data_IF_691207028947
#
_entry.id   IF_691207028947
#
_cell.length_a   1.000
_cell.length_b   1.000
_cell.length_c   1.000
_cell.angle_alpha   90.00
_cell.angle_beta   90.00
_cell.angle_gamma   90.00
#
_symmetry.space_group_name_H-M   'P 1'
#
loop_
_entity.id
_entity.type
_entity.pdbx_description
1 polymer ?
#
# COMPACT_ATOMS: atom_id res chain seq x y z
N UNK A 1 -8.47 20.74 8.91
CA UNK A 1 -7.55 21.80 8.69
C UNK A 1 -7.46 22.61 6.99
N UNK A 2 -7.85 22.03 6.13
CA UNK A 2 -8.05 22.44 4.94
C UNK A 2 -8.87 23.75 5.03
N UNK A 3 -9.99 23.48 5.43
CA UNK A 3 -11.23 24.71 5.67
C UNK A 3 -10.62 26.03 6.27
N UNK A 4 -10.50 25.38 7.44
CA UNK A 4 -9.84 26.63 9.02
C UNK A 4 -8.72 27.35 8.19
N UNK A 5 -8.01 26.57 7.39
CA UNK A 5 -6.82 27.47 6.56
C UNK A 5 -7.28 28.51 5.27
N UNK A 6 -7.99 27.91 4.35
CA UNK A 6 -9.18 28.67 3.46
C UNK A 6 -9.62 30.50 4.39
N UNK A 7 -10.40 30.22 4.92
CA UNK A 7 -10.98 31.02 5.80
C UNK A 7 -10.35 31.96 6.55
N UNK A 8 -8.77 31.52 6.77
CA UNK A 8 -8.48 32.95 8.11
C UNK A 8 -7.01 33.63 6.58
N UNK A 9 -7.18 32.93 5.16
CA UNK A 9 -6.37 33.75 4.25
C UNK A 9 -6.31 35.30 3.94
N UNK A 10 -5.92 36.28 4.08
CA UNK A 10 -6.24 37.58 3.86
C UNK A 10 -5.81 37.86 2.40
N UNK A 11 -5.29 37.33 2.05
CA UNK A 11 -4.92 37.56 0.37
C UNK A 11 -4.94 36.16 -0.26
N UNK A 12 -4.83 36.80 -1.89
CA UNK A 12 -5.37 35.86 -2.87
C UNK A 12 -4.19 34.83 -3.14
N UNK A 13 -2.87 35.30 -2.42
CA UNK A 13 -1.71 34.10 -2.43
C UNK A 13 -2.06 33.01 -1.56
N UNK A 14 -2.42 33.71 -0.52
CA UNK A 14 -3.13 33.24 1.05
C UNK A 14 -3.78 31.85 0.56
N UNK A 15 -4.47 32.28 -0.14
CA UNK A 15 -6.21 31.35 -0.10
C UNK A 15 -5.74 30.58 -1.55
N UNK A 16 -4.68 30.93 -2.66
CA UNK A 16 -4.09 29.51 -3.20
C UNK A 16 -3.12 28.83 -2.44
N UNK A 17 -2.56 29.14 -1.74
CA UNK A 17 -1.50 28.34 -0.60
C UNK A 17 -2.10 27.79 -0.15
N UNK A 18 -3.78 27.73 0.88
CA UNK A 18 -4.10 26.90 1.76
C UNK A 18 -4.82 25.86 0.76
N UNK A 19 -5.47 26.51 -0.19
CA UNK A 19 -5.99 25.46 -1.48
C UNK A 19 -4.92 24.06 -1.71
N UNK A 20 -3.87 24.75 -2.44
CA UNK A 20 -2.44 23.84 -2.53
C UNK A 20 -2.50 22.69 -1.18
N UNK A 21 -2.66 23.43 -0.50
CA UNK A 21 -2.21 22.40 1.14
C UNK A 21 -3.40 21.44 1.54
N UNK A 22 -4.54 21.74 1.38
CA UNK A 22 -5.74 21.51 1.44
C UNK A 22 -5.54 20.51 0.02
N UNK A 23 -5.85 20.57 -1.00
CA UNK A 23 -5.47 19.23 -1.95
C UNK A 23 -4.36 18.31 -1.72
N UNK A 24 -3.13 18.72 -1.19
CA UNK A 24 -2.07 18.15 -1.17
C UNK A 24 -2.89 17.33 0.02
N UNK A 25 -3.23 17.68 1.46
CA UNK A 25 -3.58 16.73 2.42
C UNK A 25 -4.23 15.73 2.27
N UNK A 26 -5.68 16.56 1.28
CA UNK A 26 -6.76 15.78 0.97
C UNK A 26 -6.38 14.27 -0.23
N UNK A 27 -5.15 14.84 -0.82
CA UNK A 27 -4.61 13.69 -1.98
C UNK A 27 -4.10 12.59 -0.79
N UNK A 28 -3.05 12.77 0.35
CA UNK A 28 -2.50 12.48 1.35
C UNK A 28 -3.42 11.32 1.84
N UNK A 29 -4.76 11.75 2.20
CA UNK A 29 -5.96 10.40 2.40
C UNK A 29 -6.15 9.89 1.53
N UNK A 30 -5.56 9.88 0.47
CA UNK A 30 -5.96 8.85 -1.08
C UNK A 30 -4.43 8.58 -1.82
N UNK A 31 -3.77 7.46 -1.12
CA UNK A 31 -2.25 7.13 -1.48
C UNK A 31 -2.28 7.58 -3.00
N UNK A 32 -1.06 8.50 -3.74
CA UNK A 32 -0.77 8.09 -4.71
C UNK A 32 -0.46 7.04 -5.23
N UNK A 33 -1.41 6.76 -6.71
CA UNK A 33 -1.39 5.59 -7.25
C UNK A 33 -0.22 5.04 -7.53
N UNK A 34 0.99 5.70 -7.43
CA UNK A 34 2.61 5.41 -7.31
C UNK A 34 2.88 4.60 -6.25
N UNK A 35 2.72 5.26 -4.93
CA UNK A 35 2.69 4.27 -3.45
C UNK A 35 1.96 3.08 -3.63
N UNK A 36 0.55 2.92 -3.93
CA UNK A 36 -0.17 1.64 -4.29
C UNK A 36 0.68 0.89 -5.05
N UNK A 37 1.30 1.18 -6.15
CA UNK A 37 1.44 0.37 -6.77
C UNK A 37 3.35 -0.52 -6.76
N UNK A 38 3.85 0.79 -6.41
CA UNK A 38 5.63 0.13 -4.88
C UNK A 38 4.85 -0.67 -4.39
N UNK A 39 3.43 -0.36 -3.41
CA UNK A 39 3.73 -1.77 -1.85
C UNK A 39 3.31 -2.82 -2.64
N UNK A 40 2.13 -2.80 -3.67
CA UNK A 40 1.78 -4.28 -4.84
C UNK A 40 3.30 -4.98 -4.95
N UNK A 41 4.37 -4.07 -5.58
CA UNK A 41 5.37 -4.86 -6.19
C UNK A 41 6.24 -5.34 -5.22
N UNK A 42 6.41 -4.68 -3.92
CA UNK A 42 7.03 -4.96 -2.89
C UNK A 42 6.46 -6.57 -2.31
N UNK A 43 5.36 -6.54 -2.46
CA UNK A 43 4.67 -7.82 -1.92
C UNK A 43 4.72 -9.25 -3.13
N UNK A 44 4.70 -8.60 -4.34
CA UNK A 44 5.02 -9.55 -5.66
C UNK A 44 6.33 -9.80 -5.53
N UNK A 45 7.73 -9.09 -5.07
CA UNK A 45 8.51 -9.70 -4.88
C UNK A 45 9.29 -10.48 -3.48
N UNK A 46 8.23 -10.03 -2.25
CA UNK A 46 8.84 -11.29 -1.07
C UNK A 46 7.75 -12.44 -0.97
N UNK A 47 6.62 -12.25 -2.35
CA UNK A 47 5.54 -13.55 -2.46
C UNK A 47 7.09 -14.37 -3.54
N UNK A 48 7.36 -13.58 -4.25
CA UNK A 48 8.59 -14.86 -5.47
C UNK A 48 9.42 -15.26 -4.28
N UNK A 49 10.45 -14.43 -3.39
CA UNK A 49 11.44 -14.89 -2.54
C UNK A 49 10.86 -16.27 -2.19
N UNK A 50 9.89 -15.71 -1.38
CA UNK A 50 9.42 -16.85 -0.43
C UNK A 50 8.78 -18.27 -0.65
N UNK A 51 8.28 -18.02 -2.13
CA UNK A 51 7.98 -19.36 -2.63
C UNK A 51 9.66 -19.97 -3.38
N UNK A 52 10.21 -19.22 -3.74
CA UNK A 52 11.49 -19.99 -4.48
C UNK A 52 12.47 -20.67 -2.29
N UNK A 53 12.20 -20.34 -1.97
CA UNK A 53 13.18 -20.88 -0.39
C UNK A 53 12.33 -21.71 -0.31
N UNK A 54 10.61 -22.22 -0.60
CA UNK A 54 9.78 -23.37 -0.05
C UNK A 54 10.08 -24.31 -1.19
N UNK A 55 10.19 -23.79 -2.73
CA UNK A 55 10.99 -25.08 -3.93
C UNK A 55 12.54 -25.48 -3.12
N UNK A 56 13.38 -24.82 -2.67
CA UNK A 56 14.28 -25.15 -2.38
C UNK A 56 14.39 -26.16 -1.19
N UNK A 57 13.75 -26.11 -0.21
CA UNK A 57 13.22 -27.28 0.30
C UNK A 57 13.59 -28.51 0.30
N UNK A 58 14.12 -29.50 0.80
CA UNK A 58 14.73 -30.62 0.58
C UNK A 58 13.62 -31.78 1.27
N UNK A 59 13.58 -30.83 2.14
CA UNK A 59 12.68 -31.68 3.46
C UNK A 59 11.40 -32.01 3.37
N UNK A 60 10.75 -31.35 2.01
CA UNK A 60 9.40 -31.19 2.03
C UNK A 60 8.83 -32.06 0.66
N UNK A 61 7.82 -32.71 0.86
CA UNK A 61 7.37 -33.25 -0.26
C UNK A 61 6.61 -32.06 -1.70
N UNK A 62 6.66 -32.75 -2.56
CA UNK A 62 5.85 -31.43 -3.61
C UNK A 62 4.30 -31.05 -3.43
N UNK A 63 3.47 -32.21 -3.21
CA UNK A 63 2.32 -31.70 -2.38
C UNK A 63 2.24 -30.46 -1.45
N UNK A 64 3.59 -30.63 -0.26
CA UNK A 64 3.35 -29.78 0.70
C UNK A 64 3.91 -28.14 0.49
N UNK A 65 5.05 -28.59 -0.80
CA UNK A 65 5.24 -27.24 -1.34
C UNK A 65 4.45 -26.34 -2.17
N UNK A 66 3.56 -27.31 -2.57
CA UNK A 66 2.38 -26.31 -3.49
C UNK A 66 1.23 -26.28 -2.70
N UNK A 67 1.28 -26.54 -1.44
CA UNK A 67 -0.04 -25.98 -0.64
C UNK A 67 0.57 -24.77 0.16
N UNK A 68 2.00 -24.73 0.49
CA UNK A 68 2.76 -23.41 1.09
C UNK A 68 2.77 -22.48 -0.18
N UNK A 69 3.39 -22.49 -1.63
CA UNK A 69 3.73 -21.82 -2.40
C UNK A 69 1.30 -21.23 -2.61
N UNK A 70 0.67 -22.02 -2.41
CA UNK A 70 -0.89 -21.59 -2.97
C UNK A 70 -1.20 -20.35 -1.27
N UNK A 71 -0.60 -20.81 -0.29
CA UNK A 71 -1.31 -19.92 0.86
C UNK A 71 -0.37 -18.90 1.11
N UNK A 72 1.03 -18.66 0.24
CA UNK A 72 1.96 -17.15 0.06
C UNK A 72 1.07 -16.48 -0.95
N UNK A 73 0.53 -17.49 -2.19
CA UNK A 73 -0.55 -16.61 -3.22
C UNK A 73 -1.39 -16.15 -2.42
N UNK A 74 -2.14 -16.33 -1.82
CA UNK A 74 -3.08 -16.12 -0.94
C UNK A 74 -3.23 -14.74 -0.50
N UNK A 75 -2.14 -14.89 0.55
CA UNK A 75 -2.03 -13.71 1.31
C UNK A 75 -1.24 -12.67 0.51
N UNK A 76 -0.33 -12.92 -0.11
CA UNK A 76 -0.13 -11.68 -1.11
C UNK A 76 -1.24 -11.32 -1.85
N UNK A 77 -2.33 -11.93 -2.21
CA UNK A 77 -3.71 -11.63 -3.21
C UNK A 77 -4.54 -11.05 -1.99
N UNK A 78 -4.77 -10.77 -0.38
CA UNK A 78 -5.72 -10.34 0.39
C UNK A 78 -4.74 -9.28 0.84
N UNK A 79 -3.29 -8.54 0.68
CA UNK A 79 -2.55 -7.52 1.43
C UNK A 79 -2.60 -6.68 0.22
N UNK A 80 -2.30 -7.13 -1.04
CA UNK A 80 -2.98 -6.28 -2.69
C UNK A 80 -4.49 -5.61 -2.10
N UNK A 81 -5.19 -6.80 -2.21
CA UNK A 81 -6.35 -6.02 -2.29
C UNK A 81 -6.63 -5.23 -1.24
N UNK A 82 -6.43 -5.17 0.39
CA UNK A 82 -5.71 -4.52 1.63
C UNK A 82 -5.27 -2.74 0.98
N UNK A 83 -4.47 -3.18 -0.12
CA UNK A 83 -3.63 -1.66 -0.59
C UNK A 83 -4.77 -1.21 -1.26
N UNK A 84 -5.15 -1.83 -2.01
CA UNK A 84 -6.29 -0.93 -3.12
C UNK A 84 -7.27 -0.62 -2.40
N UNK A 85 -7.88 -0.77 -1.11
CA UNK A 85 -9.11 -0.35 -0.40
C UNK A 85 -8.21 0.70 0.20
N UNK A 86 -7.05 0.79 0.55
CA UNK A 86 -6.40 1.61 1.31
C UNK A 86 -6.96 3.22 1.23
N UNK A 87 -8.00 3.81 1.80
CA UNK A 87 -8.05 5.29 2.28
C UNK A 87 -6.86 5.90 2.22
N UNK A 88 -6.21 5.33 2.80
CA UNK A 88 -4.50 6.88 2.73
C UNK A 88 -3.05 5.99 2.95
N UNK A 89 -2.43 6.96 2.72
CA UNK A 89 -0.61 6.66 3.12
C UNK A 89 -0.61 5.35 4.37
N UNK A 90 -1.37 6.07 5.88
CA UNK A 90 -1.15 5.13 6.27
C UNK A 90 -1.74 3.84 6.63
N UNK A 91 -2.90 3.22 5.51
CA UNK A 91 -3.19 2.46 5.38
C UNK A 91 -3.15 1.92 4.34
N UNK A 92 -2.11 2.26 3.49
CA UNK A 92 -0.76 1.82 2.79
C UNK A 92 0.04 0.72 3.46
N UNK A 93 0.62 1.40 4.14
CA UNK A 93 1.99 0.99 5.30
C UNK A 93 1.02 0.17 6.24
N UNK A 94 0.50 0.47 6.38
CA UNK A 94 -0.78 -1.12 7.69
C UNK A 94 -1.14 -2.31 6.26
N UNK A 95 -1.46 -1.96 5.75
CA UNK A 95 -1.48 -3.23 4.54
C UNK A 95 -0.45 -3.66 4.17
N UNK A 96 1.07 -3.48 4.14
CA UNK A 96 2.01 -3.55 3.57
C UNK A 96 2.61 -5.00 4.73
N UNK A 97 2.28 -4.15 6.17
CA UNK A 97 3.00 -4.89 6.92
C UNK A 97 1.90 -6.18 7.38
N UNK A 98 0.96 -6.63 6.84
CA UNK A 98 -0.03 -7.30 7.64
C UNK A 98 -0.06 -8.54 6.49
N UNK A 99 0.37 -8.22 4.92
CA UNK A 99 0.60 -9.41 4.04
C UNK A 99 2.15 -9.80 4.54
#
# INVERSE_FOLDING_TARGET
EAKSAIDSATTNAGVETAKTAGTESISSVNPPATAKDTAKSAIDTAAAAKKQEIDNRQDLTDEEKAAAKSDVDTKASEAKSAIDSATTDAGVETAKTAG
#
